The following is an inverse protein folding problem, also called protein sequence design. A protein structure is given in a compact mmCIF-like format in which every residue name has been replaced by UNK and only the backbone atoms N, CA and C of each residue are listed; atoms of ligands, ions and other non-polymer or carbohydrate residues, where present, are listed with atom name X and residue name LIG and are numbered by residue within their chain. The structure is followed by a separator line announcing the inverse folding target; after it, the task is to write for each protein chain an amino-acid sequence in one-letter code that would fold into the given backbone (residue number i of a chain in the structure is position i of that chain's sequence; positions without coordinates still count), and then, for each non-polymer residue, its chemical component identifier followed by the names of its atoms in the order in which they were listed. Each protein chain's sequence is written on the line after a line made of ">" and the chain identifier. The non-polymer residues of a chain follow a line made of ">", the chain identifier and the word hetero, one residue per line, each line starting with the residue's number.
data_IF_424691141060
#
_entry.id   IF_424691141060
#
_cell.length_a   1.000
_cell.length_b   1.000
_cell.length_c   1.000
_cell.angle_alpha   90.00
_cell.angle_beta   90.00
_cell.angle_gamma   90.00
#
_symmetry.space_group_name_H-M   'P 1'
#
loop_
_entity.id
_entity.type
_entity.pdbx_description
1 polymer ?
#
# COMPACT_ATOMS: atom_id res chain seq x y z
N UNK A 1 10.58 24.90 20.27
CA UNK A 1 11.11 23.58 20.61
C UNK A 1 10.50 22.48 19.29
N UNK A 2 11.49 21.61 19.19
CA UNK A 2 11.29 20.56 17.97
C UNK A 2 10.01 19.79 17.87
N UNK A 3 9.15 19.68 17.40
CA UNK A 3 8.19 18.42 17.54
C UNK A 3 8.95 17.07 17.22
N UNK A 4 10.14 17.22 17.09
CA UNK A 4 10.48 15.82 16.28
C UNK A 4 11.14 15.32 17.64
N UNK A 5 11.79 16.17 18.47
CA UNK A 5 13.00 15.11 19.54
C UNK A 5 11.84 14.52 20.75
N UNK A 6 10.42 14.84 20.55
CA UNK A 6 9.51 14.09 21.41
C UNK A 6 8.72 12.88 20.93
N UNK A 7 9.17 12.41 19.96
CA UNK A 7 8.68 11.22 19.03
C UNK A 7 9.34 9.90 19.44
N UNK A 8 8.80 9.03 19.93
CA UNK A 8 9.77 7.83 20.19
C UNK A 8 9.98 7.10 19.19
N UNK A 9 10.53 6.10 19.26
CA UNK A 9 11.13 5.20 18.29
C UNK A 9 9.80 4.56 17.15
N UNK A 10 8.78 4.15 17.76
CA UNK A 10 7.51 3.69 16.67
C UNK A 10 7.10 5.00 16.10
N UNK A 11 7.02 6.04 16.92
CA UNK A 11 6.18 6.75 16.14
C UNK A 11 7.22 7.31 14.78
N UNK A 12 8.55 7.94 14.94
CA UNK A 12 9.41 7.80 13.98
C UNK A 12 9.27 6.82 13.01
N UNK A 13 9.61 5.41 13.37
CA UNK A 13 8.76 4.51 12.29
C UNK A 13 7.80 4.83 11.36
N UNK A 14 6.51 4.78 12.15
CA UNK A 14 5.36 4.99 12.04
C UNK A 14 5.00 6.44 10.87
N UNK A 15 5.49 7.60 10.79
CA UNK A 15 5.51 8.73 10.17
C UNK A 15 6.76 8.60 9.37
N UNK A 16 7.44 7.76 9.11
CA UNK A 16 8.37 7.55 8.02
C UNK A 16 7.65 6.63 7.46
N UNK A 17 7.14 5.46 8.27
CA UNK A 17 6.37 4.58 6.54
C UNK A 17 5.13 5.49 5.90
N UNK A 18 4.50 5.97 6.64
CA UNK A 18 3.00 6.84 5.68
C UNK A 18 3.72 7.93 4.82
N UNK A 19 4.91 8.62 4.64
CA UNK A 19 5.95 9.59 4.36
C UNK A 19 6.16 8.72 2.96
N UNK A 20 6.38 7.75 2.54
CA UNK A 20 7.06 6.60 1.64
C UNK A 20 5.74 7.05 0.70
N UNK A 21 4.64 6.65 0.94
CA UNK A 21 3.61 7.16 0.19
C UNK A 21 2.55 7.97 0.62
N UNK A 22 2.51 8.80 0.66
CA UNK A 22 2.00 10.50 1.15
C UNK A 22 0.54 10.21 0.76
N UNK A 23 0.03 9.58 0.05
CA UNK A 23 -1.52 9.57 -0.74
C UNK A 23 -2.17 8.25 -0.19
N UNK A 24 -1.17 7.53 0.31
CA UNK A 24 -1.82 5.97 0.87
C UNK A 24 -2.28 5.80 2.14
N UNK A 25 -3.72 5.76 1.90
CA UNK A 25 -4.15 5.06 3.72
C UNK A 25 -4.52 3.65 3.32
N UNK A 26 -3.07 3.65 5.11
CA UNK A 26 -3.05 2.69 5.07
C UNK A 26 -3.49 1.88 6.66
N UNK A 27 -3.73 0.79 6.15
CA UNK A 27 -4.96 -0.20 7.31
C UNK A 27 -3.49 -0.43 8.63
N UNK A 28 -4.42 -0.78 9.39
CA UNK A 28 -4.09 -1.45 11.33
C UNK A 28 -3.01 -2.21 10.55
N UNK A 29 -3.55 -3.65 10.22
CA UNK A 29 -3.04 -4.57 9.98
C UNK A 29 -1.67 -4.19 9.15
N UNK A 30 -1.84 -3.77 8.21
CA UNK A 30 -0.63 -3.57 7.17
C UNK A 30 -0.01 -2.72 7.89
N UNK A 31 -0.09 -2.03 8.60
CA UNK A 31 1.03 -0.96 9.65
C UNK A 31 1.58 -1.96 10.17
N UNK A 32 0.99 -2.64 10.90
CA UNK A 32 1.35 -3.50 12.45
C UNK A 32 2.70 -4.37 11.52
N UNK A 33 2.05 -5.23 10.56
CA UNK A 33 3.04 -6.27 9.72
C UNK A 33 4.21 -5.68 9.12
N UNK A 34 4.27 -4.60 8.88
CA UNK A 34 4.94 -3.92 7.74
C UNK A 34 6.08 -3.42 9.02
N UNK A 35 5.71 -2.77 9.88
CA UNK A 35 7.11 -1.98 10.81
C UNK A 35 6.93 -3.62 11.45
N UNK A 36 6.60 -4.66 11.86
CA UNK A 36 6.87 -5.50 13.18
C UNK A 36 6.37 -5.18 14.40
N UNK A 37 5.95 -4.25 14.70
CA UNK A 37 5.25 -3.33 16.35
C UNK A 37 4.28 -4.15 16.59
N UNK A 38 4.41 -4.31 18.13
CA UNK A 38 3.13 -5.19 18.84
C UNK A 38 1.84 -4.08 18.79
N UNK A 39 0.60 -4.61 18.48
CA UNK A 39 -0.24 -3.58 18.40
C UNK A 39 -0.41 -2.79 19.24
N UNK A 40 -0.46 -2.92 20.47
CA UNK A 40 -0.92 -1.83 21.66
C UNK A 40 0.53 -0.85 21.67
N UNK A 41 1.36 -1.47 20.79
CA UNK A 41 2.76 0.25 20.91
C UNK A 41 2.19 0.75 19.87
N UNK A 42 1.80 -0.30 18.25
CA UNK A 42 1.50 0.84 17.41
C UNK A 42 0.18 1.18 17.41
N UNK A 43 -0.81 1.13 18.31
CA UNK A 43 -2.20 1.97 18.85
C UNK A 43 -1.91 2.98 19.52
N UNK A 44 -1.42 2.91 20.51
CA UNK A 44 -0.42 3.74 21.39
C UNK A 44 0.10 4.70 20.24
N UNK A 45 0.87 4.61 19.55
CA UNK A 45 1.62 5.77 18.78
C UNK A 45 0.73 6.22 17.52
N UNK A 46 -0.03 5.66 16.67
CA UNK A 46 -1.05 6.29 15.97
C UNK A 46 -1.85 6.68 16.49
N UNK A 47 -2.44 6.92 17.95
CA UNK A 47 -3.16 7.60 18.58
C UNK A 47 -2.71 8.76 19.18
N UNK A 48 -1.35 9.32 19.04
CA UNK A 48 -0.54 10.05 19.43
C UNK A 48 -0.06 11.08 18.57
N UNK A 49 0.30 10.54 17.44
CA UNK A 49 0.94 10.61 16.14
C UNK A 49 -0.74 11.44 14.96
N UNK A 50 -1.84 11.14 15.73
CA UNK A 50 -3.01 11.85 15.01
C UNK A 50 -3.21 13.43 16.40
N UNK A 51 -3.28 12.56 17.64
CA UNK A 51 -3.55 13.38 18.56
C UNK A 51 -2.73 15.01 18.83
N UNK A 52 -1.69 14.66 17.83
CA UNK A 52 -0.72 15.74 17.79
C UNK A 52 -0.76 16.28 16.21
N UNK A 53 -1.89 16.08 15.21
CA UNK A 53 -1.90 15.92 13.94
C UNK A 53 -1.07 16.02 12.82
N UNK A 54 -0.24 15.02 13.33
CA UNK A 54 0.49 14.96 12.23
C UNK A 54 0.14 13.75 11.33
N UNK A 55 -0.74 12.54 11.56
CA UNK A 55 -1.40 11.77 10.82
C UNK A 55 -2.70 12.30 10.81
N UNK A 56 -3.40 11.60 10.08
CA UNK A 56 -5.36 11.61 9.51
C UNK A 56 -5.82 10.34 9.65
N UNK A 57 -7.21 10.01 9.77
CA UNK A 57 -7.53 9.23 9.87
C UNK A 57 -8.71 9.23 8.15
N UNK A 58 -8.28 8.18 7.19
CA UNK A 58 -9.25 8.08 6.03
C UNK A 58 -10.17 6.89 6.37
N UNK A 59 -11.29 6.79 6.44
CA UNK A 59 -11.83 5.27 6.38
C UNK A 59 -11.20 4.79 7.84
N UNK A 60 -11.28 3.22 7.80
CA UNK A 60 -10.33 2.54 8.51
C UNK A 60 -8.30 2.34 8.69
N UNK A 61 -8.07 3.38 7.68
CA UNK A 61 -6.90 3.55 7.39
C UNK A 61 -6.15 4.78 8.02
N UNK A 62 -4.95 4.93 7.69
CA UNK A 62 -4.17 6.04 8.23
C UNK A 62 -3.22 6.47 7.26
N UNK A 63 -3.52 7.99 7.10
CA UNK A 63 -2.53 8.79 5.97
C UNK A 63 -1.73 9.62 6.90
N UNK A 64 -0.63 10.06 6.31
CA UNK A 64 0.42 11.26 6.80
C UNK A 64 0.09 12.48 6.79
N UNK A 65 -0.31 13.60 7.21
CA UNK A 65 -1.02 15.08 7.34
C UNK A 65 0.21 15.70 6.33
N UNK A 66 -0.30 16.72 5.68
CA UNK A 66 0.53 17.92 5.45
C UNK A 66 1.27 18.43 6.81
N UNK A 67 1.31 18.58 7.78
CA UNK A 67 2.33 18.94 9.01
C UNK A 67 2.79 17.86 9.38
N UNK A 68 2.78 16.53 9.44
CA UNK A 68 2.72 15.30 9.31
C UNK A 68 4.74 15.39 8.00
N UNK A 69 4.09 15.77 6.86
CA UNK A 69 5.26 15.44 5.38
C UNK A 69 6.54 16.47 6.14
N UNK A 70 5.99 17.90 6.82
CA UNK A 70 6.58 19.26 7.09
C UNK A 70 8.00 18.60 8.02
N UNK A 71 7.85 18.13 8.77
CA UNK A 71 8.74 17.45 9.89
C UNK A 71 9.52 16.57 9.53
N UNK A 72 9.42 15.82 8.77
CA UNK A 72 10.19 14.56 8.10
C UNK A 72 11.00 15.05 6.70
N UNK A 73 12.64 14.40 7.27
CA UNK A 73 13.28 14.89 5.96
C UNK A 73 12.66 13.55 5.46
N UNK A 74 12.85 13.63 4.21
CA UNK A 74 12.87 12.56 2.76
C UNK A 74 13.70 12.19 2.88
N UNK A 75 14.36 11.05 3.73
CA UNK A 75 15.51 10.26 3.32
C UNK A 75 14.98 9.30 3.02
N UNK A 76 14.35 9.68 2.13
CA UNK A 76 13.80 8.27 1.03
C UNK A 76 14.58 7.29 0.00
N UNK A 77 15.33 6.08 0.72
CA UNK A 77 16.09 5.53 -0.83
C UNK A 77 14.83 5.27 -1.84
N UNK A 78 14.94 5.87 -2.81
CA UNK A 78 14.33 5.33 -3.50
C UNK A 78 14.32 3.72 -4.18
N UNK A 79 13.69 2.90 -3.38
CA UNK A 79 13.42 1.87 -3.61
C UNK A 79 13.08 1.46 -5.46
N UNK A 80 13.83 0.99 -6.21
CA UNK A 80 14.19 0.47 -7.30
C UNK A 80 12.77 -0.21 -7.74
N UNK A 81 11.78 0.73 -8.29
CA UNK A 81 10.42 -0.20 -8.39
C UNK A 81 10.65 -0.96 -9.83
N UNK A 82 10.44 -2.14 -9.49
CA UNK A 82 10.65 -3.57 -10.60
C UNK A 82 9.25 -3.71 -10.68
N UNK A 83 8.67 -3.36 -11.94
CA UNK A 83 7.60 -3.51 -12.88
C UNK A 83 7.62 -5.35 -13.55
N UNK A 84 6.54 -5.78 -13.19
CA UNK A 84 6.25 -7.21 -13.16
C UNK A 84 5.54 -7.63 -14.78
N UNK A 85 4.24 -6.84 -14.84
CA UNK A 85 3.27 -6.85 -15.84
C UNK A 85 2.58 -5.59 -16.04
N UNK A 86 1.91 -6.05 -16.90
CA UNK A 86 0.99 -4.58 -17.32
C UNK A 86 -0.21 -5.39 -18.47
N UNK A 87 -1.39 -4.92 -17.85
CA UNK A 87 -2.17 -5.60 -18.64
C UNK A 87 -3.03 -4.15 -18.97
N UNK A 88 -4.10 -4.09 -19.99
CA UNK A 88 -5.40 -3.26 -20.43
C UNK A 88 -6.16 -4.49 -19.44
N UNK A 89 -7.39 -3.61 -18.65
CA UNK A 89 -8.79 -3.75 -18.30
C UNK A 89 -9.34 -4.36 -19.26
N UNK A 90 -10.26 -5.43 -19.11
CA UNK A 90 -11.58 -5.92 -19.90
C UNK A 90 -12.40 -5.14 -20.19
N UNK A 91 -13.03 -5.17 -21.58
CA UNK A 91 -13.76 -4.37 -21.93
C UNK A 91 -14.84 -4.29 -21.17
N UNK A 92 -15.41 -3.02 -20.97
CA UNK A 92 -16.74 -3.06 -19.47
C UNK A 92 -16.59 -2.89 -18.20
N UNK A 93 -15.16 -2.91 -17.84
CA UNK A 93 -14.37 -3.27 -16.37
C UNK A 93 -13.53 -1.73 -16.30
N UNK A 94 -13.92 -0.76 -15.15
CA UNK A 94 -14.08 0.57 -15.30
C UNK A 94 -12.54 0.94 -13.82
N UNK A 95 -11.99 1.34 -13.67
CA UNK A 95 -10.81 1.43 -13.22
C UNK A 95 -11.51 1.37 -11.46
N UNK A 96 -12.45 2.10 -10.82
CA UNK A 96 -12.84 2.28 -9.87
C UNK A 96 -13.57 0.45 -9.72
N UNK A 97 -14.24 0.20 -10.67
CA UNK A 97 -14.51 -1.61 -10.68
C UNK A 97 -13.26 -2.68 -10.11
N UNK A 98 -12.11 -2.27 -11.07
CA UNK A 98 -10.87 -3.10 -10.92
C UNK A 98 -10.46 -2.80 -9.53
N UNK A 99 -10.18 -1.35 -9.26
CA UNK A 99 -9.86 -1.63 -7.40
C UNK A 99 -10.57 -1.54 -6.58
N UNK A 100 -12.14 -1.73 -6.49
CA UNK A 100 -13.11 -2.24 -5.85
C UNK A 100 -12.86 -3.75 -5.23
N UNK A 101 -12.63 -4.80 -6.72
CA UNK A 101 -12.48 -6.28 -7.04
C UNK A 101 -11.34 -6.75 -5.79
N UNK A 102 -10.15 -5.61 -5.98
CA UNK A 102 -9.00 -6.07 -5.18
C UNK A 102 -8.87 -5.23 -3.85
N UNK A 103 -9.48 -4.49 -3.39
CA UNK A 103 -9.20 -3.63 -2.64
C UNK A 103 -9.41 -4.81 -1.59
N UNK A 104 -8.54 -4.76 -0.07
CA UNK A 104 -8.80 -5.71 1.08
C UNK A 104 -8.92 -6.87 0.85
N UNK A 105 -8.36 -7.46 -0.33
CA UNK A 105 -8.09 -8.64 -0.71
C UNK A 105 -6.69 -9.51 -0.13
N UNK A 106 -6.61 -10.76 -0.25
CA UNK A 106 -5.29 -10.80 0.29
C UNK A 106 -5.10 -12.33 -1.21
N UNK A 107 -3.80 -12.20 -1.52
CA UNK A 107 -3.30 -13.21 -2.34
C UNK A 107 -2.25 -14.26 -1.95
N UNK A 108 -2.26 -15.60 -1.76
CA UNK A 108 -1.20 -16.14 -1.02
C UNK A 108 -0.74 -15.86 -0.20
N UNK A 109 0.98 -15.16 -0.01
CA UNK A 109 1.32 -14.18 1.23
C UNK A 109 1.12 -12.93 1.09
N UNK A 110 1.04 -12.24 0.13
CA UNK A 110 0.60 -10.74 -0.23
C UNK A 110 -0.95 -10.35 0.83
N UNK A 111 -0.35 -9.87 1.99
CA UNK A 111 -1.28 -8.92 2.62
C UNK A 111 -1.89 -7.99 2.73
N UNK A 112 -3.20 -7.35 2.61
CA UNK A 112 -3.78 -5.83 2.39
C UNK A 112 -2.60 -5.19 3.77
N UNK A 113 -2.06 -3.87 2.66
CA UNK A 113 -1.53 -2.95 3.25
C UNK A 113 -2.53 -1.37 3.34
N UNK A 114 -2.50 -1.33 1.92
CA UNK A 114 -3.60 0.55 1.95
C UNK A 114 -3.64 0.46 0.38
N UNK A 115 -4.27 1.78 -0.16
CA UNK A 115 -4.54 2.12 -1.05
C UNK A 115 -4.35 3.49 -0.97
N UNK A 116 -4.56 4.10 -1.91
CA UNK A 116 -4.58 5.99 -2.15
C UNK A 116 -5.92 5.73 -3.65
N UNK A 117 -6.90 6.86 -3.80
CA UNK A 117 -7.46 7.01 -4.98
C UNK A 117 -6.98 8.51 -5.34
N UNK A 118 -6.67 9.11 -6.34
CA UNK A 118 -6.23 10.07 -6.93
C UNK A 118 -7.17 10.19 -8.30
N UNK A 119 -7.06 11.35 -8.63
CA UNK A 119 -7.37 12.10 -9.64
C UNK A 119 -7.13 11.25 -11.23
N UNK A 120 -6.21 10.73 -10.79
CA UNK A 120 -4.90 10.08 -12.25
C UNK A 120 -5.28 7.97 -11.70
N UNK A 121 -6.02 7.86 -10.95
CA UNK A 121 -6.75 6.50 -10.95
C UNK A 121 -6.61 5.74 -9.18
N UNK A 122 -5.99 4.29 -9.32
CA UNK A 122 -5.81 4.07 -8.23
C UNK A 122 -4.70 3.24 -7.78
N UNK A 123 -3.70 3.38 -6.63
CA UNK A 123 -2.81 2.32 -6.11
C UNK A 123 -3.31 1.08 -4.68
N UNK A 124 -3.31 0.03 -4.99
CA UNK A 124 -3.62 -0.91 -4.18
C UNK A 124 -2.15 -1.35 -3.86
N UNK A 125 -2.05 -1.53 -2.16
CA UNK A 125 -0.57 -1.89 -1.84
C UNK A 125 -0.97 -3.11 -1.17
N UNK A 126 0.46 -4.31 -1.22
CA UNK A 126 0.30 -5.04 -0.58
C UNK A 126 1.64 -5.41 0.10
N UNK A 127 1.78 -6.39 1.31
CA UNK A 127 3.03 -6.72 1.87
C UNK A 127 2.69 -7.95 1.91
N UNK A 128 3.97 -8.49 1.98
CA UNK A 128 4.42 -9.97 2.12
C UNK A 128 4.37 -10.33 3.78
N UNK A 129 3.80 -11.64 3.98
CA UNK A 129 3.69 -11.66 5.54
C UNK A 129 4.60 -11.09 6.58
N UNK A 130 5.54 -11.90 6.34
CA UNK A 130 6.88 -10.84 6.96
C UNK A 130 7.06 -9.62 6.88
N UNK A 131 6.64 -9.21 6.23
CA UNK A 131 6.54 -7.16 6.17
C UNK A 131 7.59 -6.78 5.17
N UNK A 132 8.49 -7.73 4.50
CA UNK A 132 9.46 -7.39 3.41
C UNK A 132 9.29 -6.99 2.48
N UNK A 133 8.35 -7.47 1.60
CA UNK A 133 8.27 -7.15 0.36
C UNK A 133 6.97 -6.16 0.33
N UNK A 134 6.82 -5.56 -0.63
CA UNK A 134 5.74 -4.14 -0.85
C UNK A 134 5.57 -4.62 -2.48
N UNK A 135 4.29 -4.61 -2.61
CA UNK A 135 3.61 -4.92 -4.09
C UNK A 135 2.79 -3.62 -4.10
N UNK A 136 3.08 -3.16 -5.39
CA UNK A 136 2.01 -2.07 -5.60
C UNK A 136 1.29 -2.59 -7.45
N UNK A 137 0.08 -2.22 -7.18
CA UNK A 137 -0.70 -2.20 -8.39
C UNK A 137 -1.35 -0.90 -8.69
N UNK A 138 -0.99 -0.60 -9.37
CA UNK A 138 -1.43 0.77 -9.99
C UNK A 138 -2.63 0.65 -11.49
N UNK A 139 -3.82 1.49 -10.74
CA UNK A 139 -4.62 1.34 -11.99
C UNK A 139 -5.16 2.76 -12.53
N UNK A 140 -4.75 2.87 -13.81
CA UNK A 140 -4.49 4.21 -14.38
C UNK A 140 -5.31 4.25 -15.54
N UNK A 141 -6.75 4.85 -15.61
CA UNK A 141 -7.39 4.35 -17.00
C UNK A 141 -7.94 3.38 -17.20
N UNK A 142 -7.48 2.88 -18.71
CA UNK A 142 -7.70 1.00 -18.66
C UNK A 142 -6.67 0.40 -18.86
N UNK A 143 -5.62 1.28 -17.86
CA UNK A 143 -4.44 -0.05 -17.77
C UNK A 143 -4.25 -0.14 -16.13
N UNK A 144 -3.87 -1.72 -16.20
CA UNK A 144 -3.17 -1.94 -14.80
C UNK A 144 -1.71 -2.15 -15.00
N UNK A 145 -1.47 -2.05 -14.04
CA UNK A 145 0.56 -2.39 -13.69
C UNK A 145 0.70 -2.66 -12.49
N UNK A 146 1.50 -4.08 -12.80
CA UNK A 146 2.24 -4.96 -11.10
C UNK A 146 3.28 -4.67 -10.77
N UNK A 147 3.82 -4.11 -9.64
CA UNK A 147 5.28 -4.08 -9.49
C UNK A 147 5.65 -4.24 -7.95
N UNK A 148 6.62 -4.20 -8.29
CA UNK A 148 7.46 -4.33 -6.47
C UNK A 148 7.52 -3.00 -6.18
N UNK A 149 7.29 -2.17 -5.27
CA UNK A 149 8.08 -0.93 -4.86
C UNK A 149 8.76 -0.74 -3.36
N UNK A 150 8.96 -2.07 -2.52
CA UNK A 150 10.02 -2.21 -1.88
C UNK A 150 10.67 -3.64 -1.35
N UNK A 151 11.95 -4.07 -1.47
CA UNK A 151 12.18 -5.25 -0.85
C UNK A 151 13.76 -5.03 -0.35
N UNK A 152 14.23 -6.32 0.55
CA UNK A 152 15.25 -6.46 0.91
C UNK A 152 16.46 -6.68 -0.23
N UNK A 153 17.89 -6.26 0.11
CA UNK A 153 19.06 -6.03 -0.81
C UNK A 153 18.80 -7.87 -1.22
N UNK A 154 19.31 -8.30 -2.09
CA UNK A 154 19.86 -9.92 -2.48
C UNK A 154 18.46 -10.54 -2.46
N UNK A 155 17.19 -10.20 -2.57
CA UNK A 155 15.79 -10.64 -2.22
C UNK A 155 15.27 -10.58 -3.60
N UNK A 156 15.46 -10.14 -4.73
CA UNK A 156 14.86 -9.78 -6.42
C UNK A 156 14.35 -10.94 -6.76
N UNK A 157 14.75 -11.82 -6.49
CA UNK A 157 14.43 -13.19 -7.18
C UNK A 157 12.71 -13.95 -6.44
N UNK A 158 12.99 -13.94 -5.27
CA UNK A 158 11.80 -13.67 -3.98
C UNK A 158 10.55 -12.72 -4.58
N UNK A 159 11.15 -11.57 -4.42
CA UNK A 159 10.42 -10.54 -4.66
C UNK A 159 9.55 -10.43 -5.91
N UNK A 160 10.29 -10.64 -7.35
CA UNK A 160 9.62 -11.38 -8.01
C UNK A 160 8.48 -12.17 -8.28
N UNK A 161 9.20 -13.70 -8.01
CA UNK A 161 8.41 -14.56 -7.96
C UNK A 161 6.85 -14.24 -7.19
N UNK A 162 7.04 -13.67 -5.96
CA UNK A 162 5.62 -13.08 -4.47
C UNK A 162 4.60 -11.90 -5.72
N UNK A 163 5.84 -11.35 -6.92
CA UNK A 163 4.40 -10.64 -7.56
C UNK A 163 3.80 -10.94 -8.83
N UNK A 164 4.71 -11.79 -9.52
CA UNK A 164 4.72 -12.80 -10.29
C UNK A 164 3.33 -13.71 -10.24
N UNK A 165 2.85 -14.34 -8.86
CA UNK A 165 2.02 -14.86 -8.43
C UNK A 165 0.87 -14.30 -8.39
N UNK A 166 0.81 -12.93 -7.91
CA UNK A 166 -0.12 -11.71 -7.10
C UNK A 166 -0.63 -11.19 -8.79
N UNK A 167 0.41 -11.04 -9.51
CA UNK A 167 -0.26 -10.73 -10.94
C UNK A 167 -1.27 -12.09 -11.76
N UNK A 168 -0.50 -13.11 -11.55
CA UNK A 168 -1.59 -13.93 -12.16
C UNK A 168 -2.67 -14.11 -11.41
N UNK A 169 -2.89 -14.09 -9.97
CA UNK A 169 -4.48 -13.82 -9.56
C UNK A 169 -4.96 -12.95 -9.19
N UNK A 170 -4.81 -11.68 -9.70
CA UNK A 170 -5.35 -10.50 -10.55
C UNK A 170 -5.99 -10.97 -11.61
N UNK A 171 -5.07 -11.45 -12.78
CA UNK A 171 -5.83 -11.59 -14.08
C UNK A 171 -6.96 -12.40 -13.53
N UNK A 172 -6.81 -13.39 -12.84
CA UNK A 172 -7.53 -14.63 -12.26
C UNK A 172 -8.99 -13.94 -12.19
N UNK A 173 -8.83 -13.73 -11.37
CA UNK A 173 -10.10 -12.49 -10.65
C UNK A 173 -10.68 -11.19 -11.48
N UNK A 174 -9.82 -10.72 -11.90
CA UNK A 174 -10.38 -9.54 -12.83
C UNK A 174 -11.23 -10.42 -14.17
N UNK A 175 -10.63 -11.84 -14.47
CA UNK A 175 -11.28 -12.34 -15.54
C UNK A 175 -12.83 -13.40 -15.39
N UNK A 176 -12.84 -13.56 -13.76
CA UNK A 176 -13.92 -14.11 -13.65
C UNK A 176 -15.35 -13.88 -13.52
N UNK A 177 -15.12 -12.27 -13.00
CA UNK A 177 -16.75 -11.69 -12.66
C UNK A 177 -16.77 -11.25 -14.37
N UNK A 178 -16.16 -11.53 -15.36
CA UNK A 178 -16.67 -11.20 -16.48
C UNK A 178 -18.19 -11.93 -17.33
N UNK A 179 -18.10 -13.17 -16.17
CA UNK A 179 -19.20 -13.76 -16.91
C UNK A 179 -20.74 -13.35 -16.15
N UNK A 180 -20.38 -12.80 -15.03
CA UNK A 180 -21.86 -11.55 -14.61
C UNK A 180 -21.88 -10.37 -15.07
N UNK A 181 -20.80 -9.68 -16.05
CA UNK A 181 -21.26 -8.04 -16.56
C UNK A 181 -21.70 -8.64 -18.23
N UNK A 182 -21.61 -9.82 -18.95
CA UNK A 182 -22.15 -10.22 -20.32
C UNK A 182 -22.96 -10.76 -20.51
N UNK A 183 -24.12 -10.43 -19.18
CA UNK A 183 -25.59 -10.91 -19.21
C UNK A 183 -26.55 -10.02 -18.80
N UNK A 184 -26.30 -8.75 -19.14
CA UNK A 184 -27.48 -7.59 -18.82
C UNK A 184 -27.18 -6.61 -20.02
#
# INVERSE_FOLDING_TARGET
>A
MSLINDLGEVDSKVIQFLASSSDTSFSFQGLKRSLRVHQEKLARSLNRLYSMGLIEKNGDGYLISRKGMRIISRNGEQCQKMVIGQLYLPSGLTAESAAGMLRGRWFGCARWLGSSMTDEGFDLKWVTEDGEIQLLVSIKRNMLEVSVSSFPPGEEERAREVALKLYEKIIRALHRNRRHYASS
#
